data_IF_127447247117
#
_entry.id   IF_127447247117
#
_cell.length_a   1.000
_cell.length_b   1.000
_cell.length_c   1.000
_cell.angle_alpha   90.00
_cell.angle_beta   90.00
_cell.angle_gamma   90.00
#
_symmetry.space_group_name_H-M   'P 1'
#
loop_
_entity.id
_entity.type
_entity.pdbx_description
1 polymer ?
#
# COMPACT_ATOMS: atom_id res chain seq x y z
N UNK A 1 19.56 14.82 -51.60
CA UNK A 1 18.23 14.49 -50.93
C UNK A 1 18.78 13.07 -50.04
N UNK A 2 18.49 13.31 -48.82
CA UNK A 2 18.60 12.48 -48.23
C UNK A 2 17.37 11.07 -47.95
N UNK A 3 17.54 10.21 -48.90
CA UNK A 3 16.54 9.07 -48.95
C UNK A 3 16.70 8.32 -47.81
N UNK A 4 15.70 8.71 -46.58
CA UNK A 4 16.13 8.32 -45.37
C UNK A 4 14.73 6.91 -45.69
N UNK A 5 15.61 5.79 -45.70
CA UNK A 5 14.96 4.32 -46.30
C UNK A 5 13.63 4.27 -44.63
N UNK A 6 12.47 4.46 -45.50
CA UNK A 6 11.01 4.10 -44.74
C UNK A 6 11.73 2.79 -44.12
N UNK A 7 11.26 3.18 -42.81
CA UNK A 7 11.09 1.44 -42.03
C UNK A 7 10.02 0.94 -42.50
N UNK A 8 9.95 -0.86 -42.89
CA UNK A 8 8.70 -1.27 -43.79
C UNK A 8 7.47 -0.95 -42.38
N UNK A 9 7.65 -0.65 -41.12
CA UNK A 9 6.89 -0.88 -40.08
C UNK A 9 6.79 0.28 -39.78
N UNK A 10 5.83 1.39 -39.10
CA UNK A 10 5.49 2.70 -38.31
C UNK A 10 4.18 2.32 -37.62
N UNK A 11 4.82 3.04 -36.29
CA UNK A 11 3.52 2.81 -35.23
C UNK A 11 3.34 4.22 -35.27
N UNK A 12 1.80 4.61 -34.73
CA UNK A 12 1.21 5.90 -34.55
C UNK A 12 1.09 5.61 -33.16
N UNK A 13 0.87 6.60 -32.12
CA UNK A 13 0.29 6.31 -30.90
C UNK A 13 0.16 8.00 -30.37
N UNK A 14 -1.37 7.79 -29.71
CA UNK A 14 -2.03 8.61 -29.11
C UNK A 14 -1.88 7.93 -27.86
N UNK A 15 -1.20 8.97 -26.24
CA UNK A 15 -1.52 8.81 -25.29
C UNK A 15 -2.53 9.93 -24.41
N UNK A 16 -3.26 9.32 -23.87
CA UNK A 16 -4.02 10.34 -22.87
C UNK A 16 -3.50 10.26 -21.64
N UNK A 17 -3.03 11.01 -20.82
CA UNK A 17 -2.70 11.08 -19.71
C UNK A 17 -2.94 12.43 -18.68
N UNK A 18 -3.58 11.56 -17.62
CA UNK A 18 -3.86 12.08 -16.41
C UNK A 18 -3.39 12.26 -15.68
N UNK A 19 -2.59 13.35 -14.38
CA UNK A 19 -1.90 13.13 -13.52
C UNK A 19 -2.62 14.03 -12.43
N UNK A 20 -2.51 13.33 -11.40
CA UNK A 20 -3.67 14.06 -10.58
C UNK A 20 -2.69 13.72 -9.31
N UNK A 21 -2.85 15.16 -8.19
CA UNK A 21 -2.18 15.49 -6.91
C UNK A 21 -3.31 16.06 -6.25
N UNK A 22 -3.48 15.49 -4.55
CA UNK A 22 -3.70 15.39 -3.47
C UNK A 22 -5.11 15.34 -4.21
N UNK A 23 -5.62 14.18 -4.75
CA UNK A 23 -6.73 13.66 -5.01
C UNK A 23 -7.18 14.37 -6.70
N UNK A 24 -7.70 15.17 -6.31
CA UNK A 24 -8.42 16.02 -7.66
C UNK A 24 -8.07 17.49 -7.24
N UNK A 25 -7.36 18.31 -6.63
CA UNK A 25 -7.14 19.37 -5.97
C UNK A 25 -5.87 20.29 -7.61
N UNK A 26 -5.55 19.40 -7.99
CA UNK A 26 -4.58 19.76 -8.61
C UNK A 26 -4.56 18.71 -10.11
N UNK A 27 -5.13 18.59 -11.12
CA UNK A 27 -5.41 17.89 -12.40
C UNK A 27 -4.48 18.34 -13.26
N UNK A 28 -3.69 17.72 -14.22
CA UNK A 28 -3.19 17.89 -15.22
C UNK A 28 -2.94 16.60 -16.79
N UNK A 29 -3.89 17.35 -17.82
CA UNK A 29 -4.06 16.46 -18.56
C UNK A 29 -3.02 16.89 -20.04
N UNK A 30 -2.44 15.77 -19.83
CA UNK A 30 -1.50 15.98 -21.33
C UNK A 30 -1.66 14.82 -22.09
N UNK A 31 -1.77 15.44 -23.58
CA UNK A 31 -2.38 14.49 -24.78
C UNK A 31 -0.85 14.13 -25.97
N UNK A 32 -0.81 13.23 -25.85
CA UNK A 32 1.19 12.59 -26.42
C UNK A 32 0.95 11.89 -27.75
N UNK A 33 1.18 13.20 -28.98
CA UNK A 33 1.21 11.88 -29.87
C UNK A 33 2.93 11.44 -30.34
N UNK A 34 2.47 10.49 -30.67
CA UNK A 34 3.85 9.68 -30.74
C UNK A 34 3.77 8.82 -32.24
N UNK A 35 5.61 9.25 -33.28
CA UNK A 35 5.87 8.61 -34.08
C UNK A 35 6.96 7.79 -34.03
N UNK A 36 7.08 6.35 -33.98
CA UNK A 36 8.02 5.77 -33.60
C UNK A 36 8.67 6.05 -32.75
N UNK A 37 8.03 5.70 -32.00
CA UNK A 37 8.37 6.31 -30.07
C UNK A 37 9.13 7.75 -30.04
N UNK A 38 9.28 8.51 -31.25
CA UNK A 38 9.32 9.81 -31.18
C UNK A 38 7.75 10.44 -30.93
N UNK A 39 8.46 11.37 -29.70
CA UNK A 39 7.04 12.00 -29.38
C UNK A 39 7.13 13.53 -30.16
N UNK A 40 5.98 13.83 -31.38
CA UNK A 40 6.44 14.88 -31.92
C UNK A 40 5.33 16.24 -32.08
N UNK A 41 4.19 15.98 -31.15
CA UNK A 41 3.73 17.06 -30.95
C UNK A 41 2.84 16.61 -29.55
N UNK A 42 2.14 17.87 -28.84
CA UNK A 42 1.21 17.52 -27.80
C UNK A 42 0.23 18.49 -27.03
N UNK A 43 -0.49 18.49 -26.62
CA UNK A 43 -1.47 18.95 -25.41
C UNK A 43 -0.86 19.10 -24.09
N UNK A 44 -0.98 20.31 -23.99
CA UNK A 44 -0.44 20.29 -21.60
C UNK A 44 -1.52 20.86 -21.67
N UNK A 45 -2.28 20.85 -20.55
CA UNK A 45 -3.45 21.45 -20.08
C UNK A 45 -3.03 22.62 -19.35
N UNK A 46 -1.22 22.74 -18.54
CA UNK A 46 -0.98 23.60 -17.77
C UNK A 46 -0.74 24.92 -18.65
N UNK A 47 -0.34 24.63 -20.36
CA UNK A 47 -0.09 25.37 -21.25
C UNK A 47 -1.39 25.79 -21.99
N UNK A 48 -2.03 25.21 -22.10
CA UNK A 48 -3.45 25.70 -22.23
C UNK A 48 -3.33 25.04 -24.23
N UNK A 49 -2.06 25.07 -24.95
CA UNK A 49 -2.36 24.51 -26.43
C UNK A 49 -1.56 23.54 -26.42
N UNK A 50 -1.82 23.11 -27.91
CA UNK A 50 -1.01 21.91 -28.20
C UNK A 50 0.75 22.88 -28.94
N UNK A 51 2.17 21.79 -28.54
CA UNK A 51 3.17 22.43 -28.46
C UNK A 51 3.74 21.24 -29.55
N UNK A 52 4.67 21.68 -30.51
CA UNK A 52 4.92 20.84 -31.65
C UNK A 52 7.04 20.69 -30.82
N UNK A 53 7.18 19.20 -30.56
CA UNK A 53 8.15 18.80 -30.23
C UNK A 53 9.31 18.58 -31.38
N UNK A 54 8.63 18.47 -32.08
CA UNK A 54 9.73 18.20 -33.61
C UNK A 54 9.05 19.29 -34.90
N UNK A 55 10.52 18.84 -35.76
CA UNK A 55 9.57 19.95 -36.99
C UNK A 55 8.55 19.18 -37.60
N UNK A 56 8.27 17.78 -37.52
CA UNK A 56 7.12 17.36 -37.92
C UNK A 56 6.07 17.57 -37.41
N UNK A 57 6.20 18.31 -36.24
CA UNK A 57 4.89 18.54 -35.39
C UNK A 57 4.11 19.88 -35.43
N UNK A 58 4.84 21.00 -35.89
CA UNK A 58 4.60 22.09 -36.27
C UNK A 58 2.98 22.41 -37.00
N UNK A 59 3.02 21.86 -38.17
CA UNK A 59 1.60 21.84 -38.95
C UNK A 59 0.63 21.38 -38.45
N UNK A 60 0.87 20.21 -37.50
CA UNK A 60 -0.13 20.12 -36.72
C UNK A 60 -0.57 20.88 -35.28
N UNK A 61 0.55 21.20 -34.72
CA UNK A 61 0.23 22.49 -33.85
C UNK A 61 -0.27 23.32 -34.18
N UNK A 62 0.33 23.85 -34.96
CA UNK A 62 -0.46 25.14 -35.56
C UNK A 62 -1.98 25.28 -35.69
N UNK A 63 -2.28 24.08 -37.18
CA UNK A 63 -3.68 23.61 -37.27
C UNK A 63 -4.08 23.08 -36.13
N UNK A 64 -4.55 22.71 -34.71
CA UNK A 64 -5.00 22.31 -34.06
C UNK A 64 -4.83 23.82 -33.11
N UNK A 65 -3.88 24.59 -32.78
CA UNK A 65 -4.41 25.51 -31.96
C UNK A 65 -5.08 26.90 -32.91
N UNK A 66 -4.90 26.61 -34.09
CA UNK A 66 -5.85 27.80 -35.28
C UNK A 66 -7.70 27.20 -35.16
N UNK A 67 -8.04 25.89 -34.18
CA UNK A 67 -8.93 25.46 -34.24
C UNK A 67 -9.78 25.49 -32.96
N UNK A 68 -10.80 26.31 -33.20
CA UNK A 68 -11.38 26.62 -31.82
C UNK A 68 -12.21 25.29 -31.04
N UNK A 69 -12.45 24.52 -31.37
CA UNK A 69 -13.47 23.66 -31.34
C UNK A 69 -12.02 22.37 -30.58
N UNK A 70 -11.67 22.11 -31.70
CA UNK A 70 -10.13 21.09 -30.92
C UNK A 70 -9.58 21.80 -29.69
N UNK A 71 -9.29 23.20 -29.72
CA UNK A 71 -8.30 23.55 -28.10
C UNK A 71 -9.31 23.48 -27.32
N UNK A 72 -10.47 24.27 -27.39
CA UNK A 72 -11.51 24.38 -26.10
C UNK A 72 -12.08 22.82 -25.90
N UNK A 73 -11.73 22.02 -26.50
CA UNK A 73 -12.31 20.68 -25.90
C UNK A 73 -10.84 19.77 -25.33
N UNK A 74 -10.25 19.87 -25.88
CA UNK A 74 -8.51 20.06 -25.09
C UNK A 74 -8.71 20.20 -23.71
N UNK A 75 -8.50 21.79 -23.57
CA UNK A 75 -8.93 22.18 -22.37
C UNK A 75 -9.93 21.84 -21.59
N UNK A 76 -11.03 21.76 -21.72
CA UNK A 76 -12.03 21.19 -21.16
C UNK A 76 -12.08 19.39 -20.71
N UNK A 77 -11.01 18.64 -21.05
CA UNK A 77 -10.94 17.55 -21.29
C UNK A 77 -9.99 17.10 -19.68
N UNK A 78 -9.64 18.20 -19.16
CA UNK A 78 -9.19 18.21 -17.54
C UNK A 78 -10.41 17.63 -16.44
N UNK A 79 -11.88 18.42 -16.81
CA UNK A 79 -13.35 17.87 -16.05
C UNK A 79 -13.73 17.28 -16.80
N UNK A 80 -13.93 16.86 -18.30
CA UNK A 80 -14.66 15.96 -18.57
C UNK A 80 -14.28 14.33 -18.70
N UNK A 81 -12.76 14.97 -19.17
CA UNK A 81 -12.06 13.32 -18.61
C UNK A 81 -11.78 12.99 -17.55
N UNK A 82 -10.75 13.56 -17.03
CA UNK A 82 -9.46 13.21 -16.01
C UNK A 82 -10.75 13.36 -14.46
N UNK A 83 -11.38 14.34 -14.49
CA UNK A 83 -12.03 14.58 -12.98
C UNK A 83 -13.19 13.68 -13.04
N UNK A 84 -13.99 13.23 -14.01
CA UNK A 84 -15.19 12.35 -14.13
C UNK A 84 -14.37 11.19 -13.88
N UNK A 85 -13.24 11.03 -15.08
CA UNK A 85 -12.84 8.96 -14.80
C UNK A 85 -12.16 8.97 -13.30
N UNK A 86 -11.88 10.36 -12.69
CA UNK A 86 -11.42 9.76 -11.67
C UNK A 86 -12.20 9.41 -9.91
N UNK A 87 -13.74 10.25 -10.14
CA UNK A 87 -14.32 9.96 -9.27
C UNK A 87 -15.00 8.60 -10.03
N UNK A 88 -14.88 8.36 -10.95
CA UNK A 88 -16.00 6.56 -11.19
C UNK A 88 -15.06 5.81 -11.11
N UNK A 89 -13.74 5.67 -11.07
CA UNK A 89 -12.04 4.94 -10.80
C UNK A 89 -11.55 4.99 -9.44
N UNK A 90 -11.69 6.16 -8.61
CA UNK A 90 -11.54 6.13 -7.53
C UNK A 90 -11.78 5.33 -6.14
N UNK A 91 -12.90 4.89 -6.03
CA UNK A 91 -13.05 3.71 -5.19
C UNK A 91 -12.58 2.20 -5.62
N UNK A 92 -12.43 2.03 -6.76
CA UNK A 92 -11.66 1.11 -6.98
C UNK A 92 -10.21 1.19 -6.92
N UNK A 93 -9.49 2.22 -7.46
CA UNK A 93 -8.07 2.03 -7.29
C UNK A 93 -7.45 2.95 -6.46
N UNK A 94 -8.09 3.85 -5.74
CA UNK A 94 -6.96 4.69 -5.08
C UNK A 94 -7.79 4.69 -3.48
N UNK A 95 -8.72 4.49 -3.38
CA UNK A 95 -9.62 3.97 -2.08
C UNK A 95 -9.13 2.82 -1.25
N UNK A 96 -8.77 1.57 -2.08
CA UNK A 96 -8.22 0.45 -1.96
C UNK A 96 -7.01 0.53 -1.44
N UNK A 97 -6.02 1.50 -1.46
CA UNK A 97 -4.36 1.65 -0.46
C UNK A 97 -4.94 2.39 0.69
N UNK A 98 -5.59 3.36 1.12
CA UNK A 98 -6.32 3.85 1.42
C UNK A 98 -6.86 2.70 3.37
N UNK A 99 -7.70 1.62 2.30
CA UNK A 99 -8.26 0.49 3.10
C UNK A 99 -7.25 -0.73 3.60
N UNK A 100 -6.52 -0.55 3.06
CA UNK A 100 -5.07 -1.80 3.06
C UNK A 100 -4.24 -1.11 3.95
N UNK A 101 -4.23 -0.30 4.10
CA UNK A 101 -3.05 0.20 5.58
C UNK A 101 -3.68 0.35 6.86
N UNK A 102 -5.12 0.45 6.95
CA UNK A 102 -6.00 0.62 8.29
C UNK A 102 -6.50 -1.18 8.41
N UNK A 103 -6.23 -1.95 7.19
CA UNK A 103 -6.46 -3.38 8.08
C UNK A 103 -5.00 -4.11 8.02
N UNK A 104 -3.76 -3.20 7.71
CA UNK A 104 -2.70 -3.88 7.62
C UNK A 104 -2.30 -3.82 9.86
N UNK A 105 -2.43 -2.46 10.00
CA UNK A 105 -2.31 -2.53 11.07
C UNK A 105 -3.29 -2.71 12.04
N UNK A 106 -4.78 -2.87 11.97
CA UNK A 106 -5.56 -3.67 12.87
C UNK A 106 -4.82 -5.54 12.81
N UNK A 107 -4.25 -6.12 12.00
CA UNK A 107 -3.56 -7.18 12.02
C UNK A 107 -2.65 -7.22 12.98
N UNK A 108 -1.54 -6.04 13.00
CA UNK A 108 -0.25 -5.95 14.15
C UNK A 108 -0.58 -5.51 14.86
N UNK A 109 -1.75 -5.35 15.55
CA UNK A 109 -2.33 -4.85 16.92
C UNK A 109 -3.08 -6.18 17.72
N UNK A 110 -3.79 -6.76 16.49
CA UNK A 110 -4.18 -7.97 17.38
C UNK A 110 -3.00 -9.64 17.23
N UNK A 111 -2.14 -9.25 16.61
CA UNK A 111 -0.89 -9.91 17.02
C UNK A 111 -0.51 -9.54 17.97
N UNK A 112 0.09 -8.33 18.63
CA UNK A 112 0.44 -7.66 19.55
C UNK A 112 -0.29 -7.88 20.76
N UNK A 113 -1.41 -8.05 20.93
CA UNK A 113 -2.15 -8.36 21.88
C UNK A 113 -2.45 -9.98 22.34
N UNK A 114 -2.16 -10.71 21.45
CA UNK A 114 -1.94 -12.04 21.54
C UNK A 114 -0.82 -12.61 21.86
N UNK A 115 0.34 -11.54 21.11
CA UNK A 115 1.68 -12.36 22.22
C UNK A 115 1.70 -12.09 23.43
N UNK A 116 1.29 -10.69 23.90
CA UNK A 116 0.93 -10.21 25.64
C UNK A 116 0.06 -10.84 26.49
N UNK A 117 -0.80 -11.11 26.09
CA UNK A 117 -1.59 -11.99 26.75
C UNK A 117 -0.51 -13.85 26.92
N UNK A 118 0.01 -14.13 26.06
CA UNK A 118 0.85 -15.67 26.19
C UNK A 118 1.52 -15.22 27.05
N UNK A 119 2.36 -14.20 27.04
CA UNK A 119 3.56 -13.89 27.76
C UNK A 119 3.22 -13.83 29.24
N UNK A 120 1.92 -13.20 29.43
CA UNK A 120 1.35 -13.33 31.35
C UNK A 120 0.89 -14.78 31.64
N UNK A 121 0.42 -15.41 30.45
CA UNK A 121 0.18 -17.31 30.90
C UNK A 121 1.58 -17.76 30.88
N UNK A 122 2.32 -17.28 30.53
CA UNK A 122 3.75 -18.63 30.21
C UNK A 122 3.99 -18.02 31.31
N UNK A 123 4.33 -16.18 32.00
CA UNK A 123 5.21 -16.53 33.21
C UNK A 123 4.43 -16.89 34.47
N UNK A 124 3.12 -16.72 34.32
CA UNK A 124 2.45 -17.00 35.17
C UNK A 124 2.42 -18.49 35.68
N UNK A 125 2.16 -19.42 34.59
CA UNK A 125 2.79 -20.92 34.55
C UNK A 125 4.21 -21.16 35.15
N UNK A 126 5.33 -20.69 34.72
CA UNK A 126 6.50 -20.91 35.53
C UNK A 126 6.70 -20.15 36.77
N UNK A 127 5.72 -19.35 37.00
CA UNK A 127 5.76 -19.14 39.01
C UNK A 127 4.93 -20.21 39.53
N UNK A 128 4.06 -20.63 38.98
CA UNK A 128 3.37 -21.56 39.87
C UNK A 128 4.05 -23.07 39.29
N UNK A 129 4.86 -22.93 38.39
CA UNK A 129 5.58 -24.41 38.07
C UNK A 129 6.84 -24.56 39.21
N UNK A 130 7.61 -23.30 39.59
CA UNK A 130 8.22 -22.82 40.88
C UNK A 130 8.09 -23.33 41.68
N UNK A 131 6.76 -22.46 42.20
CA UNK A 131 6.02 -22.96 43.57
C UNK A 131 6.10 -24.33 43.66
N UNK A 132 5.39 -25.00 43.04
CA UNK A 132 5.38 -26.46 42.56
C UNK A 132 6.53 -27.42 43.11
N UNK A 133 7.72 -26.78 42.73
CA UNK A 133 8.86 -27.49 42.77
C UNK A 133 9.90 -27.68 44.01
N UNK A 134 9.17 -25.96 44.65
CA UNK A 134 9.66 -25.93 45.88
C UNK A 134 9.07 -26.57 47.32
N UNK A 135 7.48 -26.84 47.17
CA UNK A 135 6.56 -27.70 47.77
C UNK A 135 7.51 -29.19 47.88
N UNK A 136 8.70 -29.67 47.04
CA UNK A 136 8.74 -30.68 47.09
C UNK A 136 10.25 -31.07 47.43
N UNK A 137 10.53 -30.28 48.04
CA UNK A 137 12.27 -30.34 48.74
C UNK A 137 12.49 -30.00 49.69
N UNK A 138 11.53 -29.47 50.61
CA UNK A 138 11.96 -29.08 52.28
C UNK A 138 11.01 -30.14 52.89
N UNK A 139 11.23 -31.05 53.00
CA UNK A 139 11.36 -32.61 54.39
C UNK A 139 12.55 -33.44 53.91
N UNK A 140 13.83 -33.21 54.93
CA UNK A 140 14.04 -34.66 55.37
C UNK A 140 14.40 -33.86 57.31
N UNK A 141 14.19 -34.92 58.02
CA UNK A 141 14.33 -35.98 59.37
C UNK A 141 15.18 -35.20 60.05
N UNK A 142 14.33 -34.64 61.15
CA UNK A 142 15.74 -34.09 62.71
C UNK A 142 14.14 -34.93 63.95
N UNK A 143 14.53 -36.17 64.32
CA UNK A 143 13.43 -36.16 65.03
C UNK A 143 14.26 -37.56 65.86
N UNK A 144 15.54 -37.97 66.73
CA UNK A 144 15.55 -39.17 67.28
C UNK A 144 14.78 -38.67 68.53
N UNK A 145 13.99 -39.60 68.92
CA UNK A 145 14.00 -39.81 70.25
C UNK A 145 12.69 -41.43 70.21
N UNK A 146 13.45 -42.09 71.15
CA UNK A 146 13.02 -43.55 70.83
C UNK A 146 12.39 -43.63 71.93
N UNK A 147 10.63 -43.95 72.07
CA UNK A 147 9.83 -44.20 73.27
C UNK A 147 10.37 -45.47 74.21
N UNK A 148 10.69 -45.30 75.34
CA UNK A 148 10.57 -46.33 76.77
C UNK A 148 8.78 -46.83 76.28
N UNK A 149 9.06 -48.04 76.14
CA UNK A 149 7.91 -48.95 76.10
C UNK A 149 7.73 -49.36 77.79
N UNK A 150 6.86 -48.58 78.48
CA UNK A 150 6.19 -49.22 79.47
C UNK A 150 5.13 -49.96 79.47
N UNK A 151 5.40 -51.35 79.74
CA UNK A 151 4.09 -52.60 79.97
C UNK A 151 3.66 -53.02 81.19
N UNK A 152 2.37 -52.81 81.52
CA UNK A 152 1.46 -52.48 82.52
C UNK A 152 1.07 -54.31 82.37
N UNK A 153 0.74 -54.91 83.42
CA UNK A 153 0.84 -56.29 83.93
C UNK A 153 -0.29 -56.85 83.88
N UNK A 154 -0.48 -58.43 83.41
CA UNK A 154 -1.15 -59.17 83.57
C UNK A 154 -2.01 -60.00 84.54
N UNK A 155 -2.74 -60.48 85.09
CA UNK A 155 -3.04 -61.03 86.47
C UNK A 155 -4.11 -62.40 85.54
N UNK A 156 -4.10 -63.65 85.73
CA UNK A 156 -4.61 -64.78 86.06
C UNK A 156 -5.48 -65.44 85.24
#
# INVERSE_FOLDING_TARGET
MVHRKIPEDFVTQAKADCYFTNGTEKVRFVVRFIFNLEEYARFDSDLGMFVALTELGKPDAELWNSRPDILARSRASVDMLCRRNYKLGAPFTVGRRGAQSEYSWRRILGGAAAFLVGLVFFLVGIVIHIRARKGRVVTPLLGNEVPRAVLPPQPH
#
